data_IF_562311014080
#
_entry.id   IF_562311014080
#
_cell.length_a   1.000
_cell.length_b   1.000
_cell.length_c   1.000
_cell.angle_alpha   90.00
_cell.angle_beta   90.00
_cell.angle_gamma   90.00
#
_symmetry.space_group_name_H-M   'P 1'
#
loop_
_entity.id
_entity.type
_entity.pdbx_description
1 polymer ?
#
# COMPACT_ATOMS: atom_id res chain seq x y z
N UNK A 1 6.45 -2.25 -18.17
CA UNK A 1 6.83 -2.08 -17.32
C UNK A 1 7.10 -1.06 -16.25
N UNK A 2 6.92 -0.49 -15.42
CA UNK A 2 7.82 0.39 -14.74
C UNK A 2 8.54 0.56 -13.63
N UNK A 3 9.79 0.97 -13.03
CA UNK A 3 10.26 1.05 -12.08
C UNK A 3 10.08 2.01 -11.18
N UNK A 4 9.95 2.11 -10.09
CA UNK A 4 10.03 3.86 -9.27
C UNK A 4 11.23 3.20 -8.32
N UNK A 5 12.34 4.37 -8.15
CA UNK A 5 13.12 4.72 -7.05
C UNK A 5 13.19 6.13 -6.86
N UNK A 6 13.19 5.72 -5.31
CA UNK A 6 13.27 6.79 -4.18
C UNK A 6 14.93 6.72 -3.59
N UNK A 7 15.72 8.05 -3.84
CA UNK A 7 16.95 8.24 -3.23
C UNK A 7 16.85 9.29 -2.08
N UNK A 8 17.17 9.19 -0.81
CA UNK A 8 17.58 10.09 0.19
C UNK A 8 16.42 11.08 0.09
N UNK A 9 14.91 10.35 0.32
CA UNK A 9 14.04 11.23 0.13
C UNK A 9 13.61 11.36 1.61
N UNK A 10 13.48 12.81 1.99
CA UNK A 10 13.14 13.36 3.02
C UNK A 10 12.08 14.46 2.88
N UNK A 11 10.64 14.37 3.83
CA UNK A 11 9.83 15.38 3.86
C UNK A 11 9.65 16.20 4.83
N UNK A 12 9.36 17.41 5.47
CA UNK A 12 9.26 18.36 6.27
C UNK A 12 7.78 19.06 6.27
N UNK A 13 6.77 19.20 6.73
CA UNK A 13 5.90 20.13 7.36
C UNK A 13 6.72 21.22 8.49
N UNK A 14 6.58 22.37 7.90
CA UNK A 14 7.34 23.65 8.44
C UNK A 14 8.28 23.32 9.35
N UNK A 15 8.43 22.46 10.30
CA UNK A 15 9.09 22.75 11.65
C UNK A 15 9.57 20.76 11.75
N UNK A 16 8.33 20.01 10.88
CA UNK A 16 8.38 18.67 11.36
C UNK A 16 8.81 17.77 10.30
N UNK A 17 9.90 17.20 10.57
CA UNK A 17 10.14 16.00 9.60
C UNK A 17 9.54 15.01 10.15
N UNK A 18 8.61 14.39 8.72
CA UNK A 18 7.83 13.66 8.56
C UNK A 18 8.62 11.81 7.97
N UNK A 19 9.71 12.43 6.89
CA UNK A 19 10.21 11.58 6.25
C UNK A 19 11.63 11.83 6.15
N UNK A 20 12.32 10.66 6.70
CA UNK A 20 14.17 11.11 7.27
C UNK A 20 15.03 9.83 5.86
N UNK A 21 14.97 10.85 5.21
CA UNK A 21 16.43 9.62 4.01
C UNK A 21 15.35 8.45 3.90
N UNK A 22 14.71 7.98 3.16
CA UNK A 22 14.05 6.84 2.54
C UNK A 22 14.72 7.04 1.13
N UNK A 23 15.34 5.63 1.58
CA UNK A 23 15.74 5.01 -0.21
C UNK A 23 14.80 3.86 -0.46
N UNK A 24 14.32 3.82 -1.34
CA UNK A 24 13.41 2.39 -1.62
C UNK A 24 13.14 2.68 -3.16
N UNK A 25 13.37 1.09 -3.47
CA UNK A 25 13.34 0.78 -4.88
C UNK A 25 12.22 -0.21 -5.21
N UNK A 26 11.03 0.09 -6.04
CA UNK A 26 10.30 -0.95 -6.56
C UNK A 26 10.44 -1.15 -7.71
N UNK A 27 10.91 -2.58 -7.96
CA UNK A 27 10.77 -3.58 -9.45
C UNK A 27 9.97 -3.05 -10.49
N UNK A 28 9.91 -3.45 -11.87
CA UNK A 28 8.58 -3.11 -12.11
C UNK A 28 7.73 -4.58 -12.15
N UNK A 29 6.32 -4.48 -12.27
CA UNK A 29 5.72 -5.47 -12.55
C UNK A 29 5.46 -6.06 -10.59
N UNK A 30 5.92 -5.46 -10.03
CA UNK A 30 5.80 -6.02 -8.16
C UNK A 30 4.65 -5.09 -7.46
N UNK A 31 4.23 -5.68 -6.45
CA UNK A 31 3.70 -5.73 -5.97
C UNK A 31 4.42 -5.55 -4.26
N UNK A 32 4.33 -4.30 -4.51
CA UNK A 32 4.79 -3.35 -2.95
C UNK A 32 3.90 -3.07 -1.76
N UNK A 33 3.83 -3.34 -0.40
CA UNK A 33 3.20 -2.87 0.39
C UNK A 33 4.17 -1.94 1.15
N UNK A 34 3.32 -1.17 1.76
CA UNK A 34 4.31 0.38 2.62
C UNK A 34 3.15 -0.41 3.98
N UNK A 35 3.84 -0.59 4.73
CA UNK A 35 3.07 -1.32 6.52
C UNK A 35 3.51 -0.07 7.84
N UNK A 36 3.24 -0.25 8.39
CA UNK A 36 3.66 0.37 9.65
C UNK A 36 2.49 1.36 10.48
N UNK A 37 2.55 1.91 11.64
CA UNK A 37 1.85 2.18 12.95
C UNK A 37 0.84 3.25 12.14
N UNK A 38 0.28 4.08 12.50
CA UNK A 38 -0.64 5.16 12.25
C UNK A 38 0.18 6.51 12.36
N UNK A 39 0.49 7.43 11.45
CA UNK A 39 1.15 8.51 11.20
C UNK A 39 2.40 8.69 10.87
N UNK A 40 3.15 6.87 10.98
CA UNK A 40 4.77 7.05 10.54
C UNK A 40 4.79 7.29 9.04
N UNK A 41 4.21 8.34 7.90
CA UNK A 41 4.38 8.85 6.70
C UNK A 41 4.19 7.47 5.69
N UNK A 42 3.48 6.64 5.90
CA UNK A 42 2.85 5.96 4.59
C UNK A 42 2.75 6.46 3.44
N UNK A 43 1.30 6.96 4.36
CA UNK A 43 0.41 7.79 2.86
C UNK A 43 1.21 9.22 2.63
N UNK A 44 1.94 9.80 3.53
CA UNK A 44 2.80 11.39 2.73
C UNK A 44 4.11 10.38 1.89
N UNK A 45 4.65 9.18 2.00
CA UNK A 45 5.43 8.49 1.10
C UNK A 45 5.03 8.60 -0.34
N UNK A 46 3.51 7.75 0.11
CA UNK A 46 2.62 7.58 -1.18
C UNK A 46 2.43 8.63 -2.12
N UNK A 47 1.58 9.64 -1.10
CA UNK A 47 1.61 11.26 -2.07
C UNK A 47 2.67 11.91 -2.74
N UNK A 48 3.58 11.36 -2.08
CA UNK A 48 5.08 11.82 -2.54
C UNK A 48 5.33 11.44 -3.67
N UNK A 49 5.49 9.84 -4.30
CA UNK A 49 5.42 9.30 -5.18
C UNK A 49 4.55 10.05 -6.34
N UNK A 50 3.34 9.96 -5.88
CA UNK A 50 2.40 10.38 -7.10
C UNK A 50 2.58 11.31 -7.03
N UNK A 51 3.21 12.27 -6.90
CA UNK A 51 3.48 14.24 -6.75
C UNK A 51 2.44 14.84 -6.46
N UNK A 52 1.37 14.31 -5.46
CA UNK A 52 0.56 15.47 -4.91
C UNK A 52 1.05 16.06 -3.76
N UNK A 53 2.29 15.52 -3.08
CA UNK A 53 3.34 16.07 -2.43
C UNK A 53 4.53 16.05 -2.85
N UNK A 54 5.37 17.76 -2.28
CA UNK A 54 6.41 17.63 -2.47
C UNK A 54 7.68 17.19 -1.82
N UNK A 55 8.85 16.79 -1.85
CA UNK A 55 9.43 16.26 -1.27
C UNK A 55 10.52 17.75 -0.77
N UNK A 56 11.05 17.68 0.66
CA UNK A 56 12.00 18.61 0.59
C UNK A 56 13.68 18.51 0.50
N UNK A 57 13.94 17.19 0.72
CA UNK A 57 15.29 16.88 -0.02
C UNK A 57 15.13 15.47 -0.91
N UNK A 58 15.94 15.06 -1.77
CA UNK A 58 15.82 13.86 -2.38
C UNK A 58 16.10 13.59 -4.06
N UNK A 59 15.84 12.45 -4.45
CA UNK A 59 15.47 12.41 -5.74
C UNK A 59 14.27 11.00 -5.80
N UNK A 60 13.29 11.44 -6.95
CA UNK A 60 12.80 10.46 -7.50
C UNK A 60 12.28 10.02 -8.78
N UNK A 61 12.72 8.99 -8.85
CA UNK A 61 12.75 8.52 -10.52
C UNK A 61 12.26 7.41 -10.96
N UNK A 62 11.26 7.40 -12.35
CA UNK A 62 10.19 6.81 -12.70
C UNK A 62 10.78 6.30 -13.97
N UNK A 63 11.10 5.20 -14.45
CA UNK A 63 11.58 4.45 -15.33
C UNK A 63 13.13 5.36 -15.65
N UNK A 64 13.52 5.52 -14.56
CA UNK A 64 15.39 6.27 -14.91
C UNK A 64 14.94 7.93 -15.16
N UNK A 65 14.06 7.70 -15.35
CA UNK A 65 13.61 9.62 -15.70
C UNK A 65 13.00 10.28 -14.18
N UNK A 66 14.26 11.91 -13.81
CA UNK A 66 14.02 11.88 -12.61
C UNK A 66 12.58 12.82 -12.52
N UNK A 67 11.55 12.73 -11.74
CA UNK A 67 10.30 13.27 -11.29
C UNK A 67 9.57 14.19 -10.24
N UNK A 68 10.85 14.34 -9.64
CA UNK A 68 10.61 15.21 -8.14
C UNK A 68 9.82 16.55 -8.31
N UNK A 69 10.03 17.02 -9.44
CA UNK A 69 9.74 18.29 -9.66
C UNK A 69 8.20 18.15 -10.79
N UNK A 70 7.83 17.23 -10.97
CA UNK A 70 6.67 16.87 -12.08
C UNK A 70 5.49 17.08 -11.04
N UNK A 71 4.60 17.60 -11.92
CA UNK A 71 3.38 17.55 -11.25
C UNK A 71 2.40 16.08 -11.41
N UNK A 72 1.65 15.63 -10.39
CA UNK A 72 1.04 14.28 -10.67
C UNK A 72 0.21 14.06 -11.50
N UNK A 73 -0.24 15.15 -12.79
CA UNK A 73 -0.73 14.76 -14.07
C UNK A 73 0.15 14.31 -15.12
N UNK A 74 1.64 14.87 -14.94
CA UNK A 74 2.39 14.32 -15.89
C UNK A 74 3.36 13.02 -15.37
N UNK A 75 2.97 12.68 -14.19
CA UNK A 75 3.74 11.30 -14.12
C UNK A 75 3.63 10.01 -14.33
N UNK A 76 2.32 10.22 -14.59
CA UNK A 76 1.73 8.91 -15.64
C UNK A 76 1.59 7.99 -15.01
N UNK A 77 0.92 8.56 -13.19
CA UNK A 77 0.58 7.44 -12.08
C UNK A 77 -0.79 7.51 -12.04
N UNK A 78 -1.25 6.44 -11.71
CA UNK A 78 -3.03 6.52 -11.11
C UNK A 78 -2.99 6.09 -9.78
N UNK A 79 -4.32 7.09 -8.87
CA UNK A 79 -4.51 7.32 -7.00
C UNK A 79 -5.25 6.58 -7.16
N UNK A 80 -5.57 5.42 -6.39
CA UNK A 80 -6.82 5.33 -5.72
C UNK A 80 -6.96 5.52 -4.21
N UNK A 81 -7.80 6.23 -3.82
CA UNK A 81 -7.86 7.23 -2.48
C UNK A 81 -8.93 6.43 -1.40
N UNK A 82 -8.48 6.52 -0.36
CA UNK A 82 -9.03 5.44 0.87
C UNK A 82 -11.08 5.55 0.83
N UNK A 83 -11.12 7.32 0.50
CA UNK A 83 -12.16 7.58 0.35
C UNK A 83 -13.33 7.20 -1.22
N UNK A 84 -12.47 6.42 -1.55
CA UNK A 84 -12.62 6.39 -3.22
C UNK A 84 -12.73 7.12 -4.41
N UNK A 85 -13.05 8.48 -3.48
CA UNK A 85 -13.19 9.97 -4.15
C UNK A 85 -13.98 9.39 -5.50
N UNK A 86 -14.79 9.07 -5.74
CA UNK A 86 -15.89 9.31 -6.47
C UNK A 86 -16.97 10.47 -6.63
N UNK A 87 -17.11 10.87 -7.68
CA UNK A 87 -18.12 11.55 -7.80
C UNK A 87 -19.24 11.63 -7.64
N UNK A 88 -20.24 12.14 -6.56
CA UNK A 88 -21.80 11.49 -6.43
C UNK A 88 -22.38 11.87 -7.49
N UNK A 89 -22.26 12.41 -7.74
CA UNK A 89 -23.63 12.83 -8.89
C UNK A 89 -23.18 12.75 -10.77
N UNK A 90 -22.69 11.86 -10.76
CA UNK A 90 -21.96 11.53 -12.21
C UNK A 90 -22.32 9.78 -11.61
N UNK A 91 -23.01 9.30 -12.88
CA UNK A 91 -23.04 7.41 -13.34
C UNK A 91 -21.43 6.74 -12.60
N UNK A 92 -21.25 5.37 -12.89
CA UNK A 92 -20.31 4.83 -12.79
C UNK A 92 -19.36 4.80 -14.07
N UNK A 93 -20.06 4.75 -15.39
CA UNK A 93 -19.83 5.46 -16.62
C UNK A 93 -19.01 6.72 -16.75
N UNK A 94 -19.51 7.44 -16.40
CA UNK A 94 -18.97 8.68 -16.38
C UNK A 94 -18.11 8.93 -15.18
N UNK A 95 -17.88 8.41 -14.13
CA UNK A 95 -16.88 8.66 -12.90
C UNK A 95 -15.60 7.41 -13.37
N UNK A 96 -15.52 6.38 -14.76
CA UNK A 96 -14.58 6.69 -15.29
C UNK A 96 -14.42 7.04 -16.44
N UNK A 97 -14.79 7.52 -17.48
CA UNK A 97 -14.65 8.12 -18.94
C UNK A 97 -14.22 9.48 -18.03
N UNK A 98 -14.45 10.27 -16.94
CA UNK A 98 -14.06 11.52 -16.99
C UNK A 98 -12.91 11.69 -17.19
N UNK A 99 -11.96 10.88 -16.93
CA UNK A 99 -10.55 11.74 -17.25
C UNK A 99 -9.97 11.62 -18.38
N UNK A 100 -10.47 10.59 -19.71
CA UNK A 100 -10.13 10.64 -20.93
C UNK A 100 -11.05 11.66 -21.30
N UNK A 101 -12.35 12.06 -21.06
CA UNK A 101 -13.33 13.22 -21.77
C UNK A 101 -12.17 14.42 -21.63
N UNK A 102 -11.56 14.69 -20.47
CA UNK A 102 -10.63 15.68 -20.02
C UNK A 102 -9.43 15.76 -21.34
N UNK A 103 -8.87 14.85 -20.84
CA UNK A 103 -8.02 14.32 -22.08
C UNK A 103 -8.12 14.57 -24.28
N UNK A 104 -9.28 14.83 -23.99
CA UNK A 104 -10.09 14.90 -25.22
C UNK A 104 -10.18 13.16 -26.13
N UNK A 105 -9.72 12.51 -25.49
CA UNK A 105 -10.51 11.36 -25.98
C UNK A 105 -11.87 10.86 -27.07
N UNK A 106 -11.47 10.53 -28.13
CA UNK A 106 -12.93 9.91 -28.67
C UNK A 106 -13.43 9.32 -28.33
N UNK A 107 -15.13 9.44 -28.43
CA UNK A 107 -15.66 8.74 -27.54
C UNK A 107 -16.21 7.23 -27.92
N UNK A 108 -16.16 6.47 -28.65
CA UNK A 108 -15.51 5.21 -29.19
C UNK A 108 -14.65 4.24 -28.11
N UNK A 109 -13.43 5.15 -28.38
CA UNK A 109 -12.20 4.64 -27.61
C UNK A 109 -12.61 4.83 -25.76
N UNK A 110 -13.39 6.28 -25.50
CA UNK A 110 -14.06 5.97 -24.07
C UNK A 110 -14.67 4.86 -23.86
N UNK A 111 -15.37 4.55 -24.77
CA UNK A 111 -16.75 3.67 -24.45
C UNK A 111 -15.85 2.20 -24.37
N UNK A 112 -15.07 1.71 -25.17
CA UNK A 112 -14.40 0.60 -25.38
C UNK A 112 -13.64 0.46 -24.28
N UNK A 113 -12.84 1.52 -23.67
CA UNK A 113 -12.10 1.17 -22.55
C UNK A 113 -12.88 1.67 -21.15
N UNK A 114 -13.81 1.95 -21.20
CA UNK A 114 -14.83 1.59 -20.20
C UNK A 114 -15.27 0.17 -19.80
N UNK A 115 -16.06 0.06 -21.12
CA UNK A 115 -16.41 -1.14 -21.15
C UNK A 115 -15.93 -2.55 -20.51
N UNK A 116 -14.82 -2.40 -21.37
CA UNK A 116 -13.09 -3.31 -20.84
C UNK A 116 -12.86 -3.56 -19.33
N UNK A 117 -12.81 -2.31 -18.60
CA UNK A 117 -12.40 -2.20 -17.68
C UNK A 117 -13.59 -2.48 -16.47
N UNK A 118 -14.48 -2.17 -17.30
CA UNK A 118 -16.04 -2.81 -16.24
C UNK A 118 -15.93 -4.52 -16.40
N UNK A 119 -15.73 -5.03 -17.63
CA UNK A 119 -15.89 -6.20 -17.64
C UNK A 119 -14.25 -7.17 -16.53
N UNK A 120 -13.69 -6.76 -17.05
CA UNK A 120 -12.39 -6.98 -15.99
C UNK A 120 -12.78 -7.02 -14.11
N UNK A 121 -13.60 -5.64 -14.34
CA UNK A 121 -14.13 -5.72 -12.79
C UNK A 121 -15.37 -6.73 -12.27
N UNK A 122 -16.35 -6.68 -13.15
CA UNK A 122 -17.52 -7.32 -13.33
C UNK A 122 -18.38 -6.52 -12.37
N UNK A 123 -18.45 -4.94 -13.42
CA UNK A 123 -18.93 -4.00 -12.86
C UNK A 123 -20.14 -3.73 -14.15
N UNK A 124 -20.29 -4.16 -15.44
CA UNK A 124 -21.19 -3.78 -16.30
C UNK A 124 -22.12 -3.52 -15.63
N UNK A 125 -22.82 -4.54 -14.71
CA UNK A 125 -24.55 -3.97 -15.28
C UNK A 125 -25.05 -2.47 -13.81
N UNK A 126 -23.56 -2.00 -13.16
CA UNK A 126 -23.15 -1.09 -12.61
C UNK A 126 -23.30 0.32 -13.07
N UNK A 127 -23.04 0.63 -14.32
CA UNK A 127 -22.39 1.53 -15.37
C UNK A 127 -23.32 2.63 -15.56
N UNK A 128 -24.59 2.47 -15.20
CA UNK A 128 -25.53 3.85 -15.49
C UNK A 128 -26.10 3.93 -13.74
N UNK A 129 -25.69 3.04 -12.83
CA UNK A 129 -25.49 3.36 -11.55
C UNK A 129 -25.13 4.64 -11.00
N UNK A 130 -25.60 5.53 -10.07
CA UNK A 130 -24.90 6.50 -9.30
C UNK A 130 -23.72 6.01 -8.13
N UNK A 131 -23.26 6.35 -7.60
CA UNK A 131 -22.11 5.81 -6.08
C UNK A 131 -23.37 6.01 -5.00
N UNK A 132 -24.07 6.18 -4.71
CA UNK A 132 -25.00 6.02 -3.81
C UNK A 132 -25.72 4.88 -3.78
N UNK A 133 -25.77 4.09 -4.69
CA UNK A 133 -26.64 3.26 -5.40
C UNK A 133 -25.59 1.33 -5.20
N UNK A 134 -24.92 2.06 -5.07
CA UNK A 134 -23.78 1.16 -4.69
C UNK A 134 -23.09 0.75 -3.56
N UNK A 135 -22.73 -0.89 -3.04
CA UNK A 135 -22.01 -1.04 -1.95
C UNK A 135 -20.84 -0.46 -1.97
N UNK A 136 -19.71 -0.94 -0.69
CA UNK A 136 -18.53 -0.58 -0.56
C UNK A 136 -17.92 -0.88 -1.45
N UNK A 137 -17.69 -2.35 -1.73
CA UNK A 137 -17.24 -3.33 -2.72
C UNK A 137 -17.33 -2.86 -4.30
N UNK A 138 -18.51 -2.71 -4.51
CA UNK A 138 -18.28 -1.99 -5.84
C UNK A 138 -17.96 -0.51 -6.08
N UNK A 139 -17.93 0.57 -4.96
CA UNK A 139 -17.53 1.62 -5.11
C UNK A 139 -16.42 1.90 -5.31
N UNK A 140 -15.51 0.86 -4.83
CA UNK A 140 -14.06 0.28 -4.77
C UNK A 140 -13.85 -0.29 -5.99
N UNK A 141 -14.40 -1.30 -6.49
CA UNK A 141 -13.90 -1.47 -7.86
C UNK A 141 -13.89 -0.26 -9.30
N UNK A 142 -15.02 0.31 -8.63
CA UNK A 142 -15.65 1.66 -9.75
C UNK A 142 -14.17 2.45 -9.64
N UNK A 143 -13.58 2.90 -8.19
CA UNK A 143 -12.51 3.59 -8.04
C UNK A 143 -11.42 2.75 -8.41
N UNK A 144 -10.61 1.74 -8.63
CA UNK A 144 -9.75 0.91 -9.53
C UNK A 144 -10.02 1.12 -10.98
N UNK A 145 -11.07 1.04 -11.23
CA UNK A 145 -12.13 1.04 -12.91
C UNK A 145 -11.81 2.53 -13.42
N UNK A 146 -11.50 3.34 -12.41
CA UNK A 146 -11.60 4.60 -13.13
C UNK A 146 -9.77 4.62 -13.37
N UNK A 147 -8.70 4.43 -11.89
CA UNK A 147 -7.53 4.21 -12.47
C UNK A 147 -6.55 3.29 -13.86
N UNK A 148 -7.65 2.38 -13.83
CA UNK A 148 -7.21 0.93 -15.03
C UNK A 148 -7.32 2.04 -16.59
N UNK A 149 -8.65 2.73 -16.70
CA UNK A 149 -8.85 3.20 -17.85
C UNK A 149 -7.96 4.38 -18.30
N UNK A 150 -7.27 4.62 -17.85
CA UNK A 150 -5.97 5.95 -18.12
C UNK A 150 -4.75 5.03 -18.67
N UNK A 151 -4.83 3.29 -18.33
CA UNK A 151 -3.27 3.17 -18.49
C UNK A 151 -2.03 3.47 -17.75
N UNK A 152 -2.51 3.72 -16.53
CA UNK A 152 -1.06 4.07 -15.91
C UNK A 152 0.17 2.80 -16.08
N UNK A 153 1.25 4.46 -15.76
CA UNK A 153 2.44 2.83 -15.56
C UNK A 153 2.58 2.57 -14.15
N UNK A 154 2.15 2.97 -13.21
CA UNK A 154 2.11 2.51 -12.28
C UNK A 154 0.58 3.13 -11.18
N UNK A 155 0.52 1.91 -10.38
CA UNK A 155 -0.81 1.93 -9.59
C UNK A 155 -0.48 2.52 -8.01
N UNK A 156 -1.13 3.27 -7.30
CA UNK A 156 -0.72 3.83 -5.88
C UNK A 156 -2.25 3.70 -5.03
N UNK A 157 -1.66 2.52 -4.14
CA UNK A 157 -3.53 2.93 -3.28
C UNK A 157 -3.40 3.20 -1.98
N UNK A 158 -3.87 4.07 -1.59
CA UNK A 158 -3.97 5.23 -0.31
C UNK A 158 -4.93 4.04 0.64
N UNK A 159 -5.04 3.01 1.48
CA UNK A 159 -5.54 1.96 2.21
C UNK A 159 -6.98 1.83 1.54
N UNK A 160 -7.14 0.94 0.63
CA UNK A 160 -8.34 1.08 0.01
C UNK A 160 -9.84 0.16 0.27
N UNK A 161 -9.07 -0.35 1.45
CA UNK A 161 -9.98 -2.07 2.14
C UNK A 161 -10.12 -1.02 3.46
N UNK A 162 -9.47 -0.32 3.73
CA UNK A 162 -9.83 0.01 4.98
C UNK A 162 -11.49 0.48 5.67
N UNK A 163 -12.18 0.69 4.48
CA UNK A 163 -14.02 1.53 4.95
C UNK A 163 -14.80 0.03 4.61
N UNK A 164 -14.32 -1.19 4.39
CA UNK A 164 -15.19 -2.48 4.40
C UNK A 164 -14.85 -3.28 5.47
N UNK A 165 -16.21 -4.15 5.41
CA UNK A 165 -16.29 -5.10 6.46
C UNK A 165 -15.31 -6.01 6.47
N UNK A 166 -15.25 -6.66 7.22
CA UNK A 166 -14.12 -8.13 7.08
C UNK A 166 -14.07 -9.06 6.64
N UNK A 167 -15.44 -9.31 6.04
CA UNK A 167 -15.93 -10.75 5.38
C UNK A 167 -15.42 -9.93 3.57
N UNK A 168 -15.78 -9.10 3.20
CA UNK A 168 -15.84 -8.13 2.39
C UNK A 168 -14.18 -7.83 1.99
N UNK A 169 -13.49 -7.83 2.79
CA UNK A 169 -12.26 -7.45 2.71
C UNK A 169 -11.35 -8.61 2.25
N UNK A 170 -11.68 -9.93 2.94
CA UNK A 170 -11.49 -11.01 2.69
C UNK A 170 -11.24 -11.41 0.81
N UNK A 171 -12.77 -11.55 0.77
CA UNK A 171 -12.81 -11.63 -1.02
C UNK A 171 -11.99 -10.19 -1.68
N UNK A 172 -11.97 -9.11 -1.48
CA UNK A 172 -11.21 -7.73 -2.22
C UNK A 172 -9.66 -7.91 -2.35
N UNK A 173 -9.17 -8.65 -1.36
CA UNK A 173 -7.93 -8.93 -1.23
C UNK A 173 -7.49 -10.18 -2.46
N UNK A 174 -8.36 -11.70 -2.34
CA UNK A 174 -8.11 -11.64 -3.68
C UNK A 174 -8.24 -11.69 -5.30
N UNK A 175 -9.74 -10.34 -5.14
CA UNK A 175 -9.77 -9.69 -6.09
C UNK A 175 -8.33 -8.62 -7.09
N UNK A 176 -7.78 -8.28 -5.66
CA UNK A 176 -7.11 -7.45 -5.66
C UNK A 176 -5.39 -8.00 -6.45
N UNK A 177 -5.38 -9.26 -5.92
CA UNK A 177 -4.45 -10.24 -6.42
C UNK A 177 -4.12 -10.83 -7.91
N UNK A 178 -5.92 -11.25 -8.24
CA UNK A 178 -5.86 -11.71 -9.47
C UNK A 178 -6.21 -10.54 -10.28
N UNK A 179 -5.92 -9.05 -10.23
CA UNK A 179 -6.34 -8.17 -10.86
C UNK A 179 -4.86 -7.86 -10.96
N UNK A 180 -3.97 -8.19 -10.02
CA UNK A 180 -2.34 -7.51 -10.17
C UNK A 180 -1.87 -8.66 -11.51
N UNK A 181 -2.13 -10.20 -11.17
CA UNK A 181 -1.64 -10.43 -12.16
C UNK A 181 -1.99 -10.69 -13.50
N UNK A 182 -3.50 -10.27 -13.86
CA UNK A 182 -3.89 -10.05 -15.17
C UNK A 182 -3.22 -8.69 -15.47
N UNK A 183 -3.19 -7.40 -14.77
CA UNK A 183 -2.62 -6.38 -15.67
C UNK A 183 -1.12 -6.39 -15.47
N UNK A 184 -0.46 -7.21 -14.50
CA UNK A 184 0.93 -7.33 -14.46
C UNK A 184 1.76 -5.87 -14.14
N UNK A 185 0.61 -4.97 -13.60
CA UNK A 185 1.64 -3.58 -13.56
C UNK A 185 1.94 -3.54 -12.12
N UNK A 186 3.34 -2.27 -12.21
CA UNK A 186 3.82 -2.19 -11.05
C UNK A 186 2.56 -1.59 -9.69
N UNK A 187 2.24 -2.05 -8.40
CA UNK A 187 1.24 -1.26 -7.97
C UNK A 187 2.17 -1.30 -6.35
N UNK A 188 1.85 0.06 -5.54
CA UNK A 188 1.67 0.35 -4.66
C UNK A 188 1.31 0.26 -3.52
N UNK A 189 0.83 -0.19 -2.45
CA UNK A 189 -0.11 -0.08 -2.18
C UNK A 189 0.17 -0.06 -0.18
N UNK A 190 -0.74 1.23 -0.04
CA UNK A 190 -0.68 1.39 1.96
C UNK A 190 -1.90 0.47 2.92
N UNK A 191 -1.16 -0.08 3.48
CA UNK A 191 -1.70 -0.64 4.86
C UNK A 191 -1.61 -0.55 6.12
N UNK A 192 -2.47 -0.60 6.95
CA UNK A 192 -1.86 -0.96 8.28
C UNK A 192 -2.65 -2.21 8.80
N UNK A 193 -3.08 -3.25 7.64
CA UNK A 193 -3.42 -4.36 8.26
C UNK A 193 -1.92 -5.22 7.50
N UNK A 194 -1.46 -6.40 8.94
CA UNK A 194 -0.32 -6.65 8.53
C UNK A 194 -1.15 -8.15 7.60
N UNK A 195 -2.05 -8.52 7.45
CA UNK A 195 -2.76 -10.10 6.66
C UNK A 195 -2.58 -9.12 5.47
N UNK A 196 -3.39 -8.19 5.00
CA UNK A 196 -3.03 -7.49 3.65
C UNK A 196 -1.53 -7.81 3.24
N UNK A 197 -0.51 -7.16 3.64
CA UNK A 197 0.75 -7.08 3.41
C UNK A 197 1.06 -8.09 3.03
N UNK A 198 0.73 -9.19 3.90
CA UNK A 198 1.54 -10.89 3.85
C UNK A 198 1.17 -11.52 3.01
N UNK A 199 -0.11 -11.12 2.43
CA UNK A 199 -1.17 -11.77 1.35
C UNK A 199 -0.66 -11.43 -0.24
N UNK A 200 -1.04 -9.57 -0.10
CA UNK A 200 -0.69 -9.44 -1.30
C UNK A 200 0.77 -8.81 -2.02
N UNK A 201 1.74 -8.70 -0.81
CA UNK A 201 3.17 -8.17 -1.34
C UNK A 201 3.92 -9.34 -1.79
N UNK A 202 4.96 -9.12 -3.01
CA UNK A 202 5.91 -9.24 -3.30
C UNK A 202 7.21 -8.59 -2.64
N UNK A 203 6.52 -7.52 -2.10
CA UNK A 203 7.58 -7.07 -1.62
C UNK A 203 7.07 -5.95 -0.35
N UNK A 204 7.71 -6.08 0.93
CA UNK A 204 6.99 -5.30 2.17
C UNK A 204 7.64 -4.49 2.52
N UNK A 205 7.65 -3.17 2.94
CA UNK A 205 8.42 -2.06 3.21
C UNK A 205 7.19 -1.45 4.80
N UNK A 206 8.26 -2.12 5.65
CA UNK A 206 8.15 -1.48 6.87
C UNK A 206 8.53 -0.17 7.48
N UNK A 207 7.93 0.52 7.42
CA UNK A 207 8.19 2.31 7.69
C UNK A 207 7.79 1.87 9.51
N UNK A 208 8.99 2.97 10.33
CA UNK A 208 8.29 3.36 11.18
C UNK A 208 9.23 4.95 11.70
N UNK A 209 7.99 5.90 12.36
CA UNK A 209 8.54 6.82 12.52
C UNK A 209 9.20 7.92 11.10
N UNK A 210 9.03 7.33 10.31
CA UNK A 210 9.28 8.25 8.94
C UNK A 210 10.61 7.66 8.40
N UNK A 211 11.01 6.82 8.78
CA UNK A 211 11.85 5.65 8.50
C UNK A 211 11.97 4.54 8.21
N UNK A 212 12.32 3.71 6.94
CA UNK A 212 12.28 2.42 6.37
C UNK A 212 12.98 1.42 8.06
N UNK A 213 12.18 0.70 8.67
CA UNK A 213 13.07 -0.13 9.59
C UNK A 213 13.42 -1.32 8.80
N UNK A 214 12.71 -2.25 8.19
CA UNK A 214 12.97 -2.97 6.93
C UNK A 214 12.25 -3.09 5.98
N UNK A 215 12.57 -4.08 4.45
CA UNK A 215 12.10 -4.36 3.20
C UNK A 215 12.70 -5.81 2.94
N UNK A 216 11.52 -6.46 2.10
CA UNK A 216 11.53 -7.59 1.70
C UNK A 216 10.87 -7.98 1.30
N UNK A 217 10.74 -9.25 1.16
CA UNK A 217 9.73 -10.67 1.17
C UNK A 217 8.93 -10.53 2.02
N UNK A 218 7.77 -10.88 1.83
CA UNK A 218 6.72 -11.33 2.97
C UNK A 218 7.62 -12.86 4.21
N UNK A 219 7.80 -13.44 3.85
CA UNK A 219 8.39 -14.59 4.61
C UNK A 219 9.97 -14.17 5.39
N UNK A 220 10.65 -13.36 4.36
CA UNK A 220 11.70 -12.59 4.92
C UNK A 220 11.78 -11.99 6.33
N UNK A 221 10.61 -10.96 6.09
CA UNK A 221 10.49 -10.15 7.44
C UNK A 221 10.07 -10.73 8.29
N UNK A 222 9.28 -11.99 8.19
CA UNK A 222 8.34 -13.17 9.08
C UNK A 222 9.70 -13.55 9.96
N UNK A 223 10.51 -14.29 9.27
CA UNK A 223 11.80 -15.38 9.51
C UNK A 223 13.17 -14.46 9.93
N UNK A 224 13.47 -13.30 9.81
CA UNK A 224 14.35 -12.73 9.94
C UNK A 224 14.21 -11.28 10.12
N UNK A 225 13.48 -10.57 11.02
CA UNK A 225 13.31 -9.47 11.48
C UNK A 225 14.37 -9.03 11.70
N UNK A 226 14.67 -7.87 11.18
CA UNK A 226 16.08 -7.15 12.00
C UNK A 226 15.94 -6.34 12.97
N UNK A 227 14.91 -6.25 13.65
CA UNK A 227 14.66 -5.83 14.95
C UNK A 227 13.69 -5.79 16.24
N UNK A 228 13.68 -5.74 17.24
CA UNK A 228 12.13 -5.64 17.80
C UNK A 228 11.29 -5.10 17.51
N UNK A 229 10.81 -4.22 16.55
CA UNK A 229 10.09 -3.25 16.25
C UNK A 229 9.06 -4.15 14.99
N UNK A 230 10.49 -4.62 13.97
CA UNK A 230 9.78 -5.71 13.18
C UNK A 230 9.26 -7.00 13.76
N UNK A 231 9.70 -7.67 14.45
CA UNK A 231 9.64 -8.79 15.27
C UNK A 231 8.18 -8.77 16.09
N UNK A 232 7.58 -7.67 16.49
CA UNK A 232 7.00 -7.51 16.84
C UNK A 232 5.53 -6.61 16.18
N UNK A 233 6.16 -5.81 15.03
CA UNK A 233 5.02 -5.62 14.33
C UNK A 233 4.59 -6.40 13.10
N UNK A 234 5.09 -7.44 12.28
CA UNK A 234 4.57 -8.33 11.28
C UNK A 234 4.88 -9.87 12.27
N UNK A 235 3.34 -10.47 12.07
CA UNK A 235 2.92 -11.58 12.24
C UNK A 235 1.48 -11.38 12.95
N UNK A 236 0.97 -12.61 12.65
CA UNK A 236 -0.42 -12.98 13.62
C UNK A 236 -0.58 -14.15 13.62
N UNK A 237 -0.72 -14.69 15.21
CA UNK A 237 0.10 -13.81 16.18
C UNK A 237 1.11 -13.47 16.50
N UNK A 238 1.13 -12.35 17.02
CA UNK A 238 2.16 -11.23 17.46
C UNK A 238 3.54 -12.33 18.35
N UNK A 239 4.81 -12.21 17.96
CA UNK A 239 5.70 -12.77 18.47
C UNK A 239 5.43 -12.34 19.82
N UNK A 240 6.16 -13.19 20.78
CA UNK A 240 6.42 -13.13 22.26
C UNK A 240 7.60 -13.09 22.23
N UNK A 241 7.78 -11.79 23.47
CA UNK A 241 9.26 -11.32 23.71
C UNK A 241 9.13 -11.62 25.35
N UNK A 242 10.72 -12.60 25.60
CA UNK A 242 11.11 -12.97 26.73
C UNK A 242 12.17 -11.94 27.41
N UNK A 243 11.55 -11.60 28.12
CA UNK A 243 13.54 -10.55 28.91
C UNK A 243 13.83 -11.62 29.66
N UNK A 244 15.39 -11.51 29.21
CA UNK A 244 16.55 -12.59 29.74
C UNK A 244 17.45 -12.10 30.49
N UNK A 245 18.27 -12.23 31.28
CA UNK A 245 19.83 -11.75 31.73
C UNK A 245 20.50 -12.81 31.32
N UNK A 246 21.50 -12.63 30.04
CA UNK A 246 22.55 -13.13 29.56
C UNK A 246 23.64 -13.41 30.92
N UNK A 247 23.73 -14.58 31.56
CA UNK A 247 24.93 -14.49 32.93
C UNK A 247 26.18 -15.42 31.90
N UNK A 248 27.34 -14.82 31.63
CA UNK A 248 28.99 -15.16 30.98
C UNK A 248 29.04 -16.45 32.20
N UNK A 249 29.09 -17.59 31.94
CA UNK A 249 29.82 -18.39 32.68
C UNK A 249 30.78 -19.52 31.89
N UNK A 250 31.96 -18.44 31.61
CA UNK A 250 33.34 -19.79 31.23
C UNK A 250 32.99 -20.28 29.78
N UNK A 251 32.01 -19.38 28.93
CA UNK A 251 32.46 -19.77 27.41
C UNK A 251 30.99 -20.38 26.49
N UNK A 252 30.21 -20.11 27.73
CA UNK A 252 28.56 -20.76 27.22
C UNK A 252 27.20 -19.63 28.10
N UNK A 253 26.48 -19.43 27.03
CA UNK A 253 25.37 -18.26 27.55
C UNK A 253 24.04 -19.04 28.08
N UNK A 254 24.10 -18.73 29.37
CA UNK A 254 22.86 -19.58 29.88
C UNK A 254 22.24 -18.40 29.78
N UNK A 255 21.04 -18.65 29.20
CA UNK A 255 19.55 -17.81 29.54
C UNK A 255 18.77 -18.07 30.75
N UNK A 256 18.87 -17.03 32.17
CA UNK A 256 17.86 -17.19 32.47
C UNK A 256 16.05 -16.70 32.29
N UNK A 257 15.39 -17.49 32.83
CA UNK A 257 14.07 -16.81 32.51
C UNK A 257 13.77 -16.40 33.95
N UNK A 258 13.10 -14.93 34.08
CA UNK A 258 12.74 -14.59 35.06
C UNK A 258 11.04 -14.47 34.80
N UNK A 259 10.69 -15.91 35.44
CA UNK A 259 9.16 -15.91 35.29
C UNK A 259 8.93 -15.26 36.22
N UNK A 260 8.22 -13.84 36.10
CA UNK A 260 6.81 -13.61 36.60
C UNK A 260 5.60 -14.44 36.64
N UNK A 261 4.99 -15.21 37.64
CA UNK A 261 4.10 -16.20 37.94
C UNK A 261 3.16 -14.93 38.47
N UNK A 262 2.12 -14.75 37.62
CA UNK A 262 1.22 -14.73 38.47
C UNK A 262 0.25 -15.27 39.42
N UNK A 263 -0.09 -14.92 40.54
CA UNK A 263 0.13 -15.80 41.99
C UNK A 263 -1.31 -16.71 41.57
N UNK A 264 -1.71 -16.88 40.50
CA UNK A 264 -3.01 -18.13 39.77
C UNK A 264 -2.20 -19.37 39.54
N UNK A 265 -0.90 -19.61 39.17
CA UNK A 265 -0.04 -21.19 39.06
C UNK A 265 0.80 -21.72 40.12
N UNK A 266 0.70 -21.19 41.33
CA UNK A 266 1.18 -21.91 42.34
C UNK A 266 0.56 -23.19 42.18
N UNK A 267 0.62 -24.15 41.69
CA UNK A 267 0.05 -25.74 41.92
C UNK A 267 0.92 -26.17 40.94
N UNK A 268 1.63 -27.01 41.21
CA UNK A 268 2.22 -28.12 40.36
C UNK A 268 3.87 -27.82 40.01
N UNK A 269 4.95 -28.06 40.60
CA UNK A 269 6.05 -28.79 40.87
C UNK A 269 5.74 -30.42 41.01
#
# INVERSE_FOLDING_TARGET
MTEIILKDIFKSYDQTEVIHGVDLKVESGKFLVLVGPSGCGKSTLLRIIAGLERITSGEILIDGNEVSNIPASERGLAMVFQSYALYPHMSVFKNMAFALENLKIDKKTIEEKVNSAAKLLQIEEYLQRKPKALSGGQRQRVAIGRAIVRDPKAFLFDEPLSNLDAELRVTMRKELSALHEKIGGTMIYVTHDQVEAMTLADQIVVLNNGYVAQAGAPLDLYNNPSDIFVAGFIGSPKMNFIKVNAIDKSGSFNFCLLYTSDAADEGHC
#
